data_IF_750429595570
#
_entry.id   IF_750429595570
#
_cell.length_a   1.000
_cell.length_b   1.000
_cell.length_c   1.000
_cell.angle_alpha   90.00
_cell.angle_beta   90.00
_cell.angle_gamma   90.00
#
_symmetry.space_group_name_H-M   'P 1'
#
loop_
_entity.id
_entity.type
_entity.pdbx_description
1 polymer ?
#
# COMPACT_ATOMS: atom_id res chain seq x y z
N UNK A 1 -66.49 8.98 24.16
CA UNK A 1 -65.77 8.98 23.01
C UNK A 1 -65.17 11.05 23.20
N UNK A 2 -64.41 11.50 23.66
CA UNK A 2 -64.26 12.65 24.19
C UNK A 2 -63.22 13.23 23.39
N UNK A 3 -62.98 14.76 23.19
CA UNK A 3 -62.38 15.71 22.89
C UNK A 3 -61.42 16.04 21.72
N UNK A 4 -62.45 17.01 20.92
CA UNK A 4 -61.30 17.59 20.00
C UNK A 4 -60.43 18.78 20.93
N UNK A 5 -59.03 18.71 21.02
CA UNK A 5 -58.21 19.80 21.47
C UNK A 5 -57.76 20.63 20.28
N UNK A 6 -57.89 21.53 20.29
CA UNK A 6 -57.39 22.99 19.65
C UNK A 6 -55.74 22.97 20.31
N UNK A 7 -54.35 22.79 19.28
CA UNK A 7 -53.97 23.62 19.62
C UNK A 7 -53.44 24.41 18.55
N UNK A 8 -53.30 25.70 19.19
CA UNK A 8 -52.41 27.02 18.36
C UNK A 8 -51.01 26.75 18.46
N UNK A 9 -50.46 27.37 17.03
CA UNK A 9 -48.91 27.42 17.32
C UNK A 9 -48.25 29.00 17.53
N UNK A 10 -47.57 28.62 18.46
CA UNK A 10 -46.87 30.20 19.33
C UNK A 10 -45.38 29.23 19.29
N UNK A 11 -44.74 29.64 18.07
CA UNK A 11 -43.12 29.35 17.52
C UNK A 11 -42.74 31.18 18.41
N UNK A 12 -42.46 31.18 19.15
CA UNK A 12 -41.18 32.46 19.88
C UNK A 12 -39.88 31.91 19.85
N UNK A 13 -38.85 31.86 18.25
CA UNK A 13 -38.12 32.10 18.81
C UNK A 13 -36.98 32.89 19.04
N UNK A 14 -36.10 31.91 19.83
CA UNK A 14 -35.05 32.37 20.63
C UNK A 14 -33.94 31.96 20.36
N UNK A 15 -33.44 33.03 20.19
CA UNK A 15 -32.05 33.18 19.30
C UNK A 15 -30.98 32.68 20.11
N UNK A 16 -30.50 31.80 19.28
CA UNK A 16 -29.66 31.44 19.57
C UNK A 16 -28.30 31.58 18.46
N UNK A 17 -27.34 32.44 18.73
CA UNK A 17 -26.69 32.93 17.80
C UNK A 17 -25.09 32.24 18.42
N UNK A 18 -25.26 30.74 17.64
CA UNK A 18 -23.90 29.88 17.43
C UNK A 18 -23.05 30.35 16.42
N UNK A 19 -21.99 31.23 15.96
CA UNK A 19 -21.03 31.73 15.37
C UNK A 19 -19.69 30.69 14.97
N UNK A 20 -20.15 29.54 14.39
CA UNK A 20 -19.31 28.44 13.78
C UNK A 20 -18.53 29.43 12.77
N UNK A 21 -17.23 29.70 13.12
CA UNK A 21 -16.63 30.76 11.87
C UNK A 21 -15.85 29.28 11.08
N UNK A 22 -16.07 29.27 9.31
CA UNK A 22 -15.43 27.88 8.88
C UNK A 22 -14.28 28.06 8.31
N UNK A 23 -13.52 29.04 9.04
CA UNK A 23 -11.85 28.97 8.56
C UNK A 23 -11.04 29.05 9.82
N UNK A 24 -10.76 28.35 10.77
CA UNK A 24 -10.19 28.28 11.68
C UNK A 24 -9.77 27.05 11.82
N UNK A 25 -8.48 26.90 10.95
CA UNK A 25 -7.12 25.82 11.56
C UNK A 25 -6.87 25.87 12.64
N UNK A 26 -6.75 24.89 13.53
CA UNK A 26 -6.00 25.09 15.04
C UNK A 26 -4.79 24.13 14.09
N UNK A 27 -3.66 24.65 14.24
CA UNK A 27 -2.48 23.37 13.78
C UNK A 27 -1.92 23.53 15.92
N UNK A 28 -2.40 22.13 16.10
CA UNK A 28 -1.50 21.49 17.38
C UNK A 28 -0.31 20.81 16.31
N UNK A 29 0.89 21.66 16.54
CA UNK A 29 2.56 21.56 16.43
C UNK A 29 2.66 20.48 17.16
N UNK A 30 2.87 19.20 17.39
CA UNK A 30 3.30 18.05 17.43
C UNK A 30 4.67 17.63 17.53
N UNK A 31 5.59 18.66 17.45
CA UNK A 31 6.94 18.22 17.54
C UNK A 31 7.42 17.47 18.82
N UNK A 32 7.81 16.39 18.77
CA UNK A 32 8.74 15.69 19.60
C UNK A 32 10.01 14.95 19.30
N UNK A 33 11.00 15.38 20.02
CA UNK A 33 12.34 14.80 20.06
C UNK A 33 12.99 15.34 18.70
N UNK A 34 13.95 16.39 19.24
CA UNK A 34 15.61 15.53 19.70
C UNK A 34 16.43 17.11 20.00
N UNK A 35 17.01 16.82 20.87
CA UNK A 35 18.02 17.30 21.36
C UNK A 35 19.08 16.31 21.59
N UNK A 36 20.09 15.98 20.79
CA UNK A 36 21.20 15.38 21.37
C UNK A 36 22.27 15.60 19.73
N UNK A 37 23.35 16.52 20.04
CA UNK A 37 24.87 16.37 19.68
C UNK A 37 25.27 17.79 19.46
N UNK A 38 25.55 17.99 20.51
CA UNK A 38 26.79 18.75 20.80
C UNK A 38 27.98 17.64 20.39
N UNK A 39 29.14 18.36 19.13
CA UNK A 39 30.29 17.41 19.59
C UNK A 39 31.44 18.26 18.28
N UNK A 40 31.56 19.54 18.58
CA UNK A 40 32.42 20.39 17.46
C UNK A 40 33.74 19.09 17.35
N UNK A 41 33.87 19.17 16.45
CA UNK A 41 35.48 18.83 16.16
C UNK A 41 35.88 19.67 14.40
N UNK A 42 36.91 20.31 14.75
CA UNK A 42 37.18 20.87 13.95
C UNK A 42 38.39 19.92 13.07
N UNK A 43 37.88 19.90 11.67
CA UNK A 43 39.60 19.72 11.12
C UNK A 43 39.28 20.71 9.89
N UNK A 44 40.62 20.83 10.20
CA UNK A 44 41.46 22.12 9.17
C UNK A 44 41.64 22.14 7.79
N UNK A 45 41.14 23.10 6.83
CA UNK A 45 41.34 23.34 5.60
C UNK A 45 42.60 22.90 5.24
N UNK A 46 42.43 22.38 3.88
CA UNK A 46 43.64 22.08 3.02
C UNK A 46 42.95 22.18 1.66
N UNK A 47 42.98 23.73 0.64
CA UNK A 47 42.21 23.47 -0.84
C UNK A 47 43.92 22.99 -1.34
N UNK A 48 43.63 22.46 -2.55
CA UNK A 48 44.52 22.42 -3.77
C UNK A 48 43.62 22.07 -5.03
N UNK A 49 43.46 23.05 -5.53
CA UNK A 49 43.31 23.31 -7.01
C UNK A 49 44.18 22.39 -7.68
N UNK A 50 43.34 21.49 -8.56
CA UNK A 50 43.66 21.55 -10.69
C UNK A 50 42.57 20.98 -10.78
N UNK A 51 41.77 21.75 -12.15
CA UNK A 51 41.29 21.54 -12.98
C UNK A 51 42.09 22.34 -14.44
N UNK A 52 41.50 22.55 -15.50
CA UNK A 52 41.18 21.31 -16.25
C UNK A 52 41.80 21.06 -17.66
N UNK A 53 41.56 19.92 -18.14
CA UNK A 53 41.86 20.18 -19.81
C UNK A 53 40.43 19.12 -21.09
N UNK A 54 39.91 20.00 -21.06
CA UNK A 54 39.04 19.54 -22.64
C UNK A 54 39.35 18.36 -23.61
N UNK A 55 38.05 18.30 -23.86
CA UNK A 55 37.65 17.82 -25.15
C UNK A 55 37.51 15.98 -25.20
N UNK A 56 36.99 15.23 -25.62
CA UNK A 56 36.38 14.75 -27.09
C UNK A 56 34.86 14.81 -27.06
N UNK A 57 34.04 15.13 -27.74
CA UNK A 57 32.93 15.07 -28.26
C UNK A 57 32.79 14.14 -29.54
N UNK A 58 31.78 12.79 -29.22
CA UNK A 58 31.78 12.23 -30.65
C UNK A 58 30.32 11.23 -30.04
N UNK A 59 29.59 10.91 -30.81
CA UNK A 59 28.47 11.62 -31.89
C UNK A 59 27.37 10.89 -31.70
N UNK A 60 26.54 11.85 -31.87
CA UNK A 60 24.95 11.63 -32.21
C UNK A 60 24.85 10.31 -32.91
N UNK A 61 24.07 8.93 -32.98
CA UNK A 61 23.45 8.36 -33.07
C UNK A 61 22.24 7.99 -32.97
N UNK A 62 21.18 9.18 -33.23
CA UNK A 62 19.81 8.75 -32.64
C UNK A 62 19.39 7.54 -33.56
N UNK A 63 19.43 6.44 -33.12
CA UNK A 63 18.55 5.00 -33.15
C UNK A 63 17.56 5.56 -32.79
N UNK A 64 16.27 5.94 -33.86
CA UNK A 64 14.77 6.10 -33.62
C UNK A 64 14.31 4.31 -32.79
N UNK A 65 13.84 4.35 -32.00
CA UNK A 65 13.04 3.04 -31.76
C UNK A 65 11.97 2.84 -32.18
N UNK A 66 11.70 2.22 -33.17
CA UNK A 66 11.01 1.74 -34.09
C UNK A 66 10.10 0.68 -33.09
N UNK A 67 8.93 1.24 -32.99
CA UNK A 67 7.93 1.05 -32.25
C UNK A 67 7.18 -0.43 -32.33
N UNK A 68 8.24 -1.52 -31.73
CA UNK A 68 7.35 -2.91 -31.70
C UNK A 68 6.64 -3.21 -30.91
N UNK A 69 4.96 -3.34 -31.15
CA UNK A 69 4.41 -3.72 -30.19
C UNK A 69 4.94 -4.70 -29.38
N UNK A 70 5.50 -4.95 -28.40
CA UNK A 70 6.03 -6.22 -27.53
C UNK A 70 4.81 -6.47 -26.99
N UNK A 71 3.94 -7.56 -27.11
CA UNK A 71 3.06 -8.29 -25.99
C UNK A 71 3.50 -8.16 -24.69
N UNK A 72 3.65 -7.28 -24.12
CA UNK A 72 3.73 -7.13 -22.44
C UNK A 72 3.65 -8.25 -22.02
N UNK A 73 4.59 -8.91 -21.62
CA UNK A 73 4.90 -10.03 -20.53
C UNK A 73 4.52 -10.09 -19.15
N UNK A 74 3.77 -9.70 -19.32
CA UNK A 74 3.02 -9.25 -17.84
C UNK A 74 3.62 -10.23 -16.81
N UNK A 75 4.22 -10.33 -15.98
CA UNK A 75 5.31 -11.30 -15.18
C UNK A 75 5.20 -10.66 -13.69
N UNK A 76 3.81 -11.12 -13.40
CA UNK A 76 4.12 -11.24 -12.01
C UNK A 76 4.23 -12.25 -10.89
N UNK A 77 4.65 -11.94 -10.35
CA UNK A 77 5.96 -12.46 -9.15
C UNK A 77 5.08 -13.73 -8.38
N UNK A 78 5.21 -14.53 -8.01
CA UNK A 78 4.77 -15.36 -6.72
C UNK A 78 5.02 -14.96 -5.32
N UNK A 79 3.80 -14.96 -4.92
CA UNK A 79 3.69 -14.11 -3.19
C UNK A 79 4.72 -14.75 -2.74
N UNK A 80 4.85 -16.04 -2.62
CA UNK A 80 5.70 -17.21 -1.47
C UNK A 80 6.11 -18.20 -2.16
N UNK A 81 7.18 -18.59 -2.07
CA UNK A 81 8.25 -19.99 -2.48
C UNK A 81 7.38 -21.30 -1.44
N UNK A 82 6.21 -21.79 -1.77
CA UNK A 82 5.64 -22.90 -1.00
C UNK A 82 4.36 -23.66 -1.86
N UNK A 83 4.15 -24.86 -1.84
CA UNK A 83 3.39 -25.46 -2.32
C UNK A 83 1.91 -24.84 -2.23
N UNK A 84 0.69 -25.07 -2.97
CA UNK A 84 -0.34 -25.00 -3.11
C UNK A 84 -1.31 -26.03 -2.67
N UNK A 85 -2.03 -25.91 -1.28
CA UNK A 85 -2.97 -26.70 -0.79
C UNK A 85 -4.34 -26.63 -1.33
N UNK A 86 -4.72 -25.19 -1.76
CA UNK A 86 -5.90 -25.03 -2.44
C UNK A 86 -5.66 -23.63 -3.52
N UNK A 87 -6.66 -24.44 -4.80
CA UNK A 87 -6.99 -23.01 -5.64
C UNK A 87 -8.04 -22.71 -6.08
N UNK A 88 -8.20 -21.82 -6.53
CA UNK A 88 -9.20 -21.06 -6.65
C UNK A 88 -10.42 -21.51 -7.60
N UNK A 89 -11.42 -21.67 -6.34
CA UNK A 89 -12.71 -22.40 -6.63
C UNK A 89 -13.60 -21.90 -6.57
N UNK A 90 -15.04 -20.80 -6.77
CA UNK A 90 -16.01 -20.41 -6.42
C UNK A 90 -17.04 -20.78 -6.45
N UNK A 91 -16.97 -22.28 -7.16
CA UNK A 91 -18.03 -23.40 -6.29
C UNK A 91 -17.96 -23.66 -4.83
N UNK A 92 -16.50 -23.68 -4.31
CA UNK A 92 -16.35 -23.94 -3.18
C UNK A 92 -16.10 -22.81 -1.97
N UNK A 93 -16.68 -21.27 -2.84
CA UNK A 93 -16.34 -20.31 -2.01
C UNK A 93 -14.88 -19.94 -1.74
N UNK A 94 -13.85 -20.40 -2.46
CA UNK A 94 -12.47 -20.71 -2.34
C UNK A 94 -11.82 -19.09 -3.54
N UNK A 95 -11.94 -18.19 -3.01
CA UNK A 95 -11.74 -16.81 -4.21
C UNK A 95 -10.23 -16.09 -4.19
N UNK A 96 -9.06 -17.43 -3.86
CA UNK A 96 -7.99 -17.08 -3.75
C UNK A 96 -7.05 -18.24 -3.94
N UNK A 97 -6.03 -18.40 -3.31
CA UNK A 97 -5.05 -19.51 -3.08
C UNK A 97 -4.48 -19.83 -1.83
N UNK A 98 -4.24 -21.19 -1.58
CA UNK A 98 -3.96 -21.18 0.41
C UNK A 98 -2.39 -21.68 -0.49
N UNK A 99 -1.22 -21.16 0.71
CA UNK A 99 -0.22 -21.96 0.57
C UNK A 99 0.10 -22.77 1.53
N UNK A 100 0.98 -23.91 1.72
CA UNK A 100 1.62 -24.84 2.77
C UNK A 100 2.78 -23.42 2.77
N UNK A 101 3.01 -22.79 3.84
CA UNK A 101 3.72 -21.83 4.66
C UNK A 101 4.38 -22.13 5.86
N UNK A 102 5.13 -22.12 6.36
CA UNK A 102 6.33 -22.32 7.74
C UNK A 102 5.76 -20.78 8.01
N UNK A 103 6.35 -20.65 9.46
CA UNK A 103 6.11 -19.65 9.86
C UNK A 103 7.34 -18.79 9.09
N UNK A 104 7.55 -17.53 9.60
CA UNK A 104 9.31 -16.65 8.68
C UNK A 104 9.12 -16.76 7.37
N UNK A 105 8.49 -17.38 6.61
CA UNK A 105 9.04 -17.23 5.49
C UNK A 105 8.79 -15.86 4.63
N UNK A 106 9.49 -15.10 4.09
CA UNK A 106 9.35 -14.11 3.19
C UNK A 106 7.78 -13.94 1.92
N UNK A 107 7.20 -13.13 2.54
CA UNK A 107 5.94 -12.48 1.45
C UNK A 107 6.54 -11.53 0.97
N UNK A 108 6.62 -11.65 -0.50
CA UNK A 108 6.90 -10.54 -1.76
C UNK A 108 5.59 -9.56 -2.56
N UNK A 109 5.32 -8.38 -2.73
CA UNK A 109 4.40 -8.22 -3.45
C UNK A 109 4.38 -8.82 -4.85
N UNK A 110 3.34 -8.99 -5.67
CA UNK A 110 3.50 -9.93 -6.90
C UNK A 110 3.56 -8.35 -7.78
N UNK A 111 3.56 -7.44 -7.67
CA UNK A 111 3.58 -6.02 -8.77
C UNK A 111 3.72 -5.05 -8.10
N UNK A 112 3.77 -3.97 -8.77
CA UNK A 112 4.26 -2.78 -8.00
C UNK A 112 2.98 -2.04 -8.16
N UNK A 113 2.66 -1.18 -6.88
CA UNK A 113 1.43 -0.69 -6.48
C UNK A 113 1.61 0.14 -4.96
N UNK A 114 0.50 0.51 -4.70
CA UNK A 114 0.32 1.15 -3.00
C UNK A 114 -0.51 0.64 -2.39
N UNK A 115 0.17 0.17 -1.34
CA UNK A 115 -0.44 -0.27 0.37
C UNK A 115 -1.77 0.44 0.44
N UNK A 116 -2.82 0.16 0.81
CA UNK A 116 -4.05 0.73 0.77
C UNK A 116 -4.55 -0.01 1.74
N UNK A 117 -4.09 -0.87 2.45
CA UNK A 117 -4.02 -1.32 4.14
C UNK A 117 -2.95 -2.08 5.06
N UNK A 118 -2.32 -2.00 5.45
CA UNK A 118 -1.57 -3.08 6.75
C UNK A 118 -2.00 -2.80 7.82
N UNK A 119 -2.61 -4.10 8.62
CA UNK A 119 -2.71 -4.15 10.14
C UNK A 119 -3.56 -5.37 10.26
N UNK A 120 -4.08 -5.33 11.31
CA UNK A 120 -5.26 -7.00 11.80
C UNK A 120 -6.29 -6.70 12.61
N UNK A 121 -7.45 -5.37 11.66
CA UNK A 121 -8.31 -5.69 12.34
C UNK A 121 -9.50 -6.27 11.98
N UNK A 122 -9.63 -7.32 10.95
CA UNK A 122 -10.01 -8.09 10.57
C UNK A 122 -9.54 -9.54 11.28
N UNK A 123 -10.24 -9.67 11.89
CA UNK A 123 -9.50 -11.10 12.81
C UNK A 123 -9.75 -12.24 12.32
N UNK A 124 -10.48 -13.07 11.47
CA UNK A 124 -10.17 -13.97 10.41
C UNK A 124 -9.20 -14.00 9.86
N UNK A 125 -8.94 -12.61 9.38
CA UNK A 125 -7.81 -12.94 7.83
C UNK A 125 -6.09 -12.02 8.51
N UNK A 126 -6.27 -12.56 10.24
CA UNK A 126 -4.79 -12.22 10.84
C UNK A 126 -4.45 -11.04 10.11
N UNK A 127 -2.98 -10.75 10.57
CA UNK A 127 -2.23 -9.71 9.88
C UNK A 127 -2.47 -9.89 8.29
N UNK A 128 -2.70 -8.61 7.56
CA UNK A 128 -2.93 -8.30 6.41
C UNK A 128 -2.15 -7.05 5.72
N UNK A 129 -1.85 -7.19 4.40
CA UNK A 129 -1.61 -5.99 3.62
C UNK A 129 -2.64 -6.41 2.23
N UNK A 130 -2.76 -5.25 1.82
CA UNK A 130 -4.12 -4.92 0.66
C UNK A 130 -3.36 -3.68 -0.27
N UNK A 131 -2.55 -4.32 -1.53
CA UNK A 131 -1.85 -3.73 -2.44
C UNK A 131 -2.91 -3.13 -3.54
N UNK A 132 -3.34 -1.79 -3.77
CA UNK A 132 -3.66 -1.54 -5.34
C UNK A 132 -2.76 -1.17 -6.44
N UNK A 133 -2.73 -1.85 -7.58
CA UNK A 133 -1.96 -1.95 -8.64
C UNK A 133 -2.55 -0.59 -9.44
N UNK A 134 -1.78 -0.77 -10.48
CA UNK A 134 -2.41 -0.18 -11.69
C UNK A 134 -3.64 -0.94 -12.66
N UNK A 135 -4.49 -0.27 -13.22
CA UNK A 135 -5.37 -0.76 -13.95
C UNK A 135 -6.23 -2.25 -13.20
N UNK A 136 -7.12 -1.09 -12.14
CA UNK A 136 -8.01 -1.78 -11.26
C UNK A 136 -7.54 -2.93 -10.27
N UNK A 137 -6.38 -3.53 -10.30
CA UNK A 137 -6.14 -4.94 -10.07
C UNK A 137 -5.75 -4.61 -8.02
N UNK A 138 -5.79 -5.63 -7.36
CA UNK A 138 -5.66 -5.52 -6.50
C UNK A 138 -5.57 -7.17 -6.17
N UNK A 139 -4.36 -7.01 -4.85
CA UNK A 139 -4.08 -7.79 -4.12
C UNK A 139 -3.64 -8.04 -2.71
N UNK A 140 -4.11 -9.25 -1.72
CA UNK A 140 -4.79 -9.39 -0.33
C UNK A 140 -3.40 -10.42 0.28
N UNK A 141 -2.43 -10.36 0.75
CA UNK A 141 -1.90 -10.97 1.64
C UNK A 141 -2.10 -11.25 2.80
N UNK A 142 -2.39 -12.75 3.69
CA UNK A 142 -3.22 -12.64 4.78
C UNK A 142 -2.56 -14.01 5.58
N UNK A 143 -2.51 -14.17 7.06
CA UNK A 143 -1.96 -14.84 7.48
C UNK A 143 -0.90 -14.19 8.07
N UNK A 144 -0.14 -13.48 8.12
CA UNK A 144 0.88 -13.07 8.27
C UNK A 144 0.87 -12.75 9.84
N UNK A 145 2.41 -13.03 10.43
CA UNK A 145 3.11 -12.89 11.71
C UNK A 145 3.51 -11.35 11.62
N UNK A 146 4.30 -10.71 10.69
CA UNK A 146 4.89 -9.59 10.53
C UNK A 146 4.87 -8.74 9.56
N UNK A 147 4.27 -7.74 9.46
CA UNK A 147 4.19 -6.26 8.19
C UNK A 147 5.50 -5.59 8.14
N UNK A 148 6.34 -5.50 7.05
CA UNK A 148 7.14 -4.41 6.88
C UNK A 148 6.65 -3.08 6.32
N UNK A 149 5.85 -3.19 5.81
CA UNK A 149 4.67 -2.10 4.89
C UNK A 149 3.91 -1.50 5.88
N UNK A 150 3.31 -0.16 5.75
CA UNK A 150 2.29 0.59 6.09
C UNK A 150 1.53 1.02 5.23
N UNK A 151 -0.28 1.72 5.77
CA UNK A 151 -0.80 1.63 4.42
C UNK A 151 0.10 3.67 3.84
N UNK A 152 0.08 3.61 2.85
CA UNK A 152 0.29 4.22 1.91
C UNK A 152 1.57 4.09 1.20
N UNK A 153 2.49 3.08 2.15
CA UNK A 153 3.87 2.80 1.25
C UNK A 153 3.13 2.00 -0.40
N UNK A 154 4.79 3.17 -0.78
CA UNK A 154 5.08 2.47 -2.56
C UNK A 154 5.60 1.30 -2.11
N UNK A 155 5.20 0.35 -2.99
CA UNK A 155 5.75 -1.05 -2.79
C UNK A 155 6.37 -1.17 -4.72
N UNK A 156 7.39 -1.99 -4.86
CA UNK A 156 8.27 -2.54 -5.76
C UNK A 156 7.37 -4.14 -6.14
N UNK A 157 7.55 -4.81 -7.33
CA UNK A 157 7.46 -6.22 -7.35
C UNK A 157 8.69 -6.76 -6.71
N UNK A 158 8.43 -8.04 -6.44
CA UNK A 158 9.03 -8.79 -5.37
C UNK A 158 9.48 -8.13 -4.71
N UNK A 159 9.45 -6.92 -4.01
CA UNK A 159 9.26 -6.40 -2.42
C UNK A 159 9.30 -7.14 -1.57
N UNK A 160 9.91 -7.52 -0.56
CA UNK A 160 9.55 -7.84 1.06
C UNK A 160 8.65 -7.06 1.56
N UNK A 161 7.46 -7.64 2.19
CA UNK A 161 5.85 -6.75 2.67
C UNK A 161 5.71 -7.30 3.40
N UNK A 162 6.23 -8.77 3.97
CA UNK A 162 5.55 -9.78 5.83
C UNK A 162 6.41 -10.66 5.58
N UNK A 163 6.31 -11.16 6.28
CA UNK A 163 6.43 -12.61 7.12
C UNK A 163 5.46 -13.47 7.68
N UNK A 164 5.14 -15.19 6.94
CA UNK A 164 4.58 -15.67 6.87
C UNK A 164 3.95 -15.93 8.54
N UNK A 165 3.11 -16.39 9.08
CA UNK A 165 2.10 -16.98 10.47
C UNK A 165 2.55 -18.31 10.13
N UNK A 166 1.69 -19.09 11.64
CA UNK A 166 1.41 -20.28 11.96
C UNK A 166 0.03 -21.03 10.27
N UNK A 167 -0.59 -20.16 10.47
CA UNK A 167 -1.48 -20.87 9.47
C UNK A 167 -0.58 -20.49 8.45
N UNK A 168 -1.34 -21.78 7.35
CA UNK A 168 -1.16 -21.58 5.92
C UNK A 168 -1.37 -20.36 5.00
N UNK A 169 -0.51 -19.62 4.58
CA UNK A 169 -1.23 -18.13 3.52
C UNK A 169 -1.75 -18.53 2.70
N UNK A 170 -2.71 -17.10 2.80
CA UNK A 170 -3.53 -17.23 1.83
C UNK A 170 -3.76 -16.02 1.12
N UNK A 171 -3.83 -15.77 -0.10
CA UNK A 171 -3.54 -14.61 -1.50
C UNK A 171 -5.18 -14.67 -2.13
N UNK A 172 -5.23 -13.61 -2.36
CA UNK A 172 -6.56 -13.10 -2.74
C UNK A 172 -5.99 -12.03 -4.10
N UNK A 173 -6.25 -12.54 -5.40
CA UNK A 173 -6.24 -11.19 -6.36
C UNK A 173 -8.19 -10.88 -6.70
N UNK A 174 -7.93 -9.48 -7.30
CA UNK A 174 -9.40 -9.00 -7.48
C UNK A 174 -9.23 -7.83 -8.63
N UNK A 175 -9.87 -7.89 -9.58
CA UNK A 175 -9.62 -6.94 -10.84
C UNK A 175 -11.10 -5.74 -10.17
N UNK A 176 -11.26 -4.71 -9.82
CA UNK A 176 -11.88 -3.71 -9.54
C UNK A 176 -12.67 -4.66 -7.79
N UNK A 177 -13.83 -4.91 -8.24
CA UNK A 177 -14.57 -5.45 -6.99
C UNK A 177 -14.48 -7.19 -7.24
N UNK A 178 -14.09 -7.86 -8.17
CA UNK A 178 -14.36 -8.75 -8.39
C UNK A 178 -13.44 -9.84 -8.46
N UNK A 179 -13.29 -10.85 -7.52
CA UNK A 179 -12.46 -12.11 -6.90
C UNK A 179 -11.74 -12.54 -8.57
N UNK A 180 -10.70 -12.82 -8.95
CA UNK A 180 -10.04 -13.52 -9.98
C UNK A 180 -9.46 -14.72 -9.72
N UNK A 181 -9.18 -15.58 -10.48
CA UNK A 181 -8.24 -16.73 -10.07
C UNK A 181 -6.66 -15.99 -10.42
N UNK A 182 -5.71 -16.13 -9.24
CA UNK A 182 -4.53 -16.06 -9.18
C UNK A 182 -3.54 -16.35 -10.19
N UNK A 183 -3.63 -17.71 -10.88
CA UNK A 183 -3.08 -18.87 -11.44
C UNK A 183 -3.35 -18.57 -12.48
N UNK A 184 -4.04 -17.56 -13.08
CA UNK A 184 -3.82 -16.92 -14.60
C UNK A 184 -2.95 -15.62 -14.57
N UNK A 185 -1.97 -15.34 -13.90
CA UNK A 185 -1.27 -14.16 -14.06
C UNK A 185 -0.01 -14.52 -13.22
N UNK A 186 0.22 -15.21 -12.06
CA UNK A 186 1.28 -15.79 -11.44
C UNK A 186 2.47 -16.43 -12.28
N UNK A 187 3.50 -16.35 -12.53
CA UNK A 187 4.35 -17.14 -13.78
C UNK A 187 5.48 -17.46 -12.88
#
# INVERSE_FOLDING_TARGET
>A
MHTKLLISALCLFLAGCFTNDPNKVIVEDRSFNKENAVSSFEVEDTQTIIEPAESTKVSSAKTEPEKKKTKQKSSWFIPVDAEILKKYSPDDQHLGITFATDPDQEVRAIRDGTVVYSGSKMKSYGKMIIIKHAFGFYSSYTQNQLLRVREGDHVDKGQVIALTGKNPFYFEMKKYSDPINPLKYLK
#
